data_IF_734729075003
#
_entry.id   IF_734729075003
#
_cell.length_a   1.000
_cell.length_b   1.000
_cell.length_c   1.000
_cell.angle_alpha   90.00
_cell.angle_beta   90.00
_cell.angle_gamma   90.00
#
_symmetry.space_group_name_H-M   'P 1'
#
loop_
_entity.id
_entity.type
_entity.pdbx_description
1 polymer ?
#
# COMPACT_ATOMS: atom_id res chain seq x y z
N UNK A 1 11.93 36.12 2.67
CA UNK A 1 13.03 36.11 1.98
C UNK A 1 13.31 34.58 1.90
N UNK A 2 12.50 33.60 1.03
CA UNK A 2 12.55 32.57 1.02
C UNK A 2 13.42 31.97 -0.04
N UNK A 3 14.84 31.89 0.52
CA UNK A 3 15.75 30.61 0.18
C UNK A 3 15.53 29.72 0.78
N UNK A 4 14.29 29.04 0.51
CA UNK A 4 14.05 27.40 0.45
C UNK A 4 14.99 26.77 -0.65
N UNK A 5 16.15 26.95 -1.11
CA UNK A 5 16.97 25.67 -1.84
C UNK A 5 16.30 24.87 -1.50
N UNK A 6 15.55 23.86 -1.81
CA UNK A 6 15.58 22.63 -1.42
C UNK A 6 16.74 21.83 -2.52
N UNK A 7 17.46 21.45 -2.24
CA UNK A 7 18.90 21.36 -2.47
C UNK A 7 18.45 19.82 -3.45
N UNK A 8 18.44 19.83 -4.51
CA UNK A 8 18.39 19.05 -5.99
C UNK A 8 18.52 17.48 -5.39
N UNK A 9 17.71 16.70 -4.01
CA UNK A 9 18.42 15.57 -3.65
C UNK A 9 18.52 14.17 -4.91
N UNK A 10 20.28 14.49 -5.38
CA UNK A 10 19.97 12.68 -6.24
C UNK A 10 19.48 11.50 -5.53
N UNK A 11 19.07 10.60 -6.07
CA UNK A 11 18.63 9.36 -5.15
C UNK A 11 20.07 8.64 -4.51
N UNK A 12 21.24 8.87 -5.25
CA UNK A 12 22.30 8.29 -4.44
C UNK A 12 22.60 9.08 -3.18
N UNK A 13 22.55 10.42 -3.23
CA UNK A 13 22.47 10.85 -2.04
C UNK A 13 21.66 10.44 -0.56
N UNK A 14 20.30 10.35 -1.34
CA UNK A 14 19.40 10.13 -0.29
C UNK A 14 19.87 8.94 0.22
N UNK A 15 20.12 7.56 -0.42
CA UNK A 15 20.34 6.29 -0.14
C UNK A 15 21.84 6.40 0.55
N UNK A 16 22.81 7.16 0.54
CA UNK A 16 23.88 7.29 1.18
C UNK A 16 24.06 8.41 2.20
N UNK A 17 22.61 8.67 2.59
CA UNK A 17 22.40 9.07 4.22
C UNK A 17 21.71 7.75 4.96
N UNK A 18 21.38 7.11 4.23
CA UNK A 18 20.97 5.50 4.72
C UNK A 18 22.10 5.05 5.57
N UNK A 19 22.23 4.64 7.05
CA UNK A 19 23.03 3.93 7.82
C UNK A 19 22.39 2.74 8.44
N UNK A 20 23.64 1.82 8.10
CA UNK A 20 23.04 0.61 8.54
C UNK A 20 22.39 0.16 9.60
N UNK A 21 22.03 0.92 10.60
CA UNK A 21 21.87 0.92 12.11
C UNK A 21 20.28 1.17 11.72
N UNK A 22 20.31 2.53 11.36
CA UNK A 22 18.81 2.81 10.45
C UNK A 22 18.18 1.75 9.82
N UNK A 23 18.97 2.00 8.75
CA UNK A 23 18.30 0.40 7.97
C UNK A 23 17.94 -0.76 8.34
N UNK A 24 18.62 -1.10 9.45
CA UNK A 24 17.89 -2.77 9.86
C UNK A 24 16.78 -2.18 10.84
N UNK A 25 16.42 -1.21 11.37
CA UNK A 25 15.42 -0.55 12.40
C UNK A 25 14.37 -0.94 11.49
N UNK A 26 14.81 0.07 10.20
CA UNK A 26 13.42 0.38 9.28
C UNK A 26 12.93 -1.36 8.79
N UNK A 27 13.88 -1.88 8.65
CA UNK A 27 13.92 -3.45 8.09
C UNK A 27 12.70 -4.22 9.08
N UNK A 28 13.49 -4.21 10.55
CA UNK A 28 12.57 -4.94 11.04
C UNK A 28 11.08 -4.29 11.17
N UNK A 29 10.44 -2.92 11.04
CA UNK A 29 9.37 -2.34 11.15
C UNK A 29 8.75 -3.11 10.35
N UNK A 30 9.20 -2.68 8.90
CA UNK A 30 8.80 -3.37 7.69
C UNK A 30 8.17 -4.83 7.68
N UNK A 31 9.13 -5.64 7.83
CA UNK A 31 9.27 -7.33 8.09
C UNK A 31 7.74 -7.53 9.14
N UNK A 32 8.17 -6.38 10.55
CA UNK A 32 7.02 -6.77 11.44
C UNK A 32 5.39 -6.76 11.23
N UNK A 33 5.11 -5.84 10.21
CA UNK A 33 3.99 -5.34 9.95
C UNK A 33 3.55 -6.01 8.65
N UNK A 34 4.40 -6.27 7.93
CA UNK A 34 4.24 -7.42 6.76
C UNK A 34 3.73 -8.38 7.51
N UNK A 35 4.13 -9.02 8.37
CA UNK A 35 3.99 -10.25 8.77
C UNK A 35 3.03 -10.20 9.85
N UNK A 36 2.62 -8.74 10.05
CA UNK A 36 1.10 -8.68 11.11
C UNK A 36 0.00 -8.88 10.23
N UNK A 37 0.50 -8.75 8.65
CA UNK A 37 -0.88 -8.69 7.82
C UNK A 37 -1.03 -9.96 7.25
N UNK A 38 0.04 -10.68 7.21
CA UNK A 38 0.16 -11.84 6.38
C UNK A 38 -0.23 -12.66 8.24
N UNK A 39 -0.38 -12.49 9.10
CA UNK A 39 -0.96 -13.47 9.80
C UNK A 39 -2.44 -13.05 10.39
N UNK A 40 -2.96 -11.73 10.24
CA UNK A 40 -4.27 -11.35 9.96
C UNK A 40 -4.66 -12.05 8.94
N UNK A 41 -4.48 -11.46 7.83
CA UNK A 41 -5.07 -11.93 6.56
C UNK A 41 -5.63 -13.86 6.32
N UNK A 42 -4.65 -14.45 7.53
CA UNK A 42 -4.43 -16.12 7.05
C UNK A 42 -5.57 -16.25 8.90
N UNK A 43 -5.28 -15.91 9.61
CA UNK A 43 -6.28 -16.03 10.87
C UNK A 43 -7.62 -16.37 10.42
N UNK A 44 -8.14 -15.64 9.64
CA UNK A 44 -9.51 -15.77 9.27
C UNK A 44 -9.72 -17.44 8.59
N UNK A 45 -8.90 -18.34 8.61
CA UNK A 45 -8.82 -19.45 7.79
C UNK A 45 -9.23 -20.20 8.90
N UNK A 46 -8.52 -20.76 10.16
CA UNK A 46 -8.87 -21.51 11.49
C UNK A 46 -10.61 -20.98 12.06
N UNK A 47 -11.07 -20.06 11.60
CA UNK A 47 -12.96 -20.05 12.41
C UNK A 47 -13.61 -20.65 11.14
N UNK A 48 -13.40 -21.16 9.99
CA UNK A 48 -14.13 -21.68 9.05
C UNK A 48 -13.56 -23.20 9.23
N UNK A 49 -14.50 -24.12 10.04
CA UNK A 49 -14.31 -25.47 10.27
C UNK A 49 -13.30 -26.53 9.21
N UNK A 50 -13.07 -27.92 9.48
CA UNK A 50 -12.49 -28.72 9.18
C UNK A 50 -13.39 -29.55 8.05
N UNK A 51 -13.75 -28.61 6.69
CA UNK A 51 -14.55 -29.12 5.80
C UNK A 51 -14.00 -29.84 4.65
N UNK A 52 -12.30 -29.89 4.28
CA UNK A 52 -11.84 -29.89 3.44
C UNK A 52 -10.90 -31.24 3.03
N UNK A 53 -11.45 -32.34 4.41
CA UNK A 53 -10.74 -33.58 4.36
C UNK A 53 -10.48 -34.11 3.28
N UNK A 54 -11.11 -34.31 2.09
CA UNK A 54 -11.52 -35.19 1.55
C UNK A 54 -11.56 -35.03 -0.06
N UNK A 55 -10.54 -34.30 -0.43
CA UNK A 55 -10.56 -33.76 -2.23
C UNK A 55 -8.99 -34.97 -2.23
N UNK A 56 -9.00 -35.77 -3.31
CA UNK A 56 -8.23 -36.77 -3.87
C UNK A 56 -6.85 -35.42 -4.49
N UNK A 57 -5.58 -36.08 -4.56
CA UNK A 57 -4.35 -35.42 -4.73
C UNK A 57 -5.14 -34.46 -6.64
N UNK A 58 -4.55 -33.61 -6.48
CA UNK A 58 -4.79 -33.04 -7.97
C UNK A 58 -3.34 -33.88 -8.70
N UNK A 59 -3.84 -34.81 -9.98
CA UNK A 59 -2.72 -35.38 -11.08
C UNK A 59 -1.67 -34.32 -11.19
N UNK A 60 -0.43 -34.57 -11.06
CA UNK A 60 0.44 -33.74 -12.06
C UNK A 60 -0.32 -33.14 -13.17
N UNK A 61 -0.85 -32.31 -13.20
CA UNK A 61 -1.25 -31.31 -14.29
C UNK A 61 0.32 -30.24 -14.95
N UNK A 62 0.82 -30.68 -15.91
CA UNK A 62 2.52 -30.13 -16.56
C UNK A 62 2.19 -28.86 -16.80
N UNK A 63 0.75 -28.35 -16.84
CA UNK A 63 0.35 -26.66 -16.97
C UNK A 63 -0.10 -26.09 -15.69
N UNK A 64 0.43 -26.79 -14.46
CA UNK A 64 0.32 -26.58 -13.39
C UNK A 64 1.12 -25.04 -13.23
N UNK A 65 0.97 -23.60 -12.84
CA UNK A 65 1.62 -22.32 -12.82
C UNK A 65 3.06 -22.44 -11.61
N UNK A 66 4.04 -22.07 -11.85
CA UNK A 66 4.97 -22.72 -11.05
C UNK A 66 4.74 -22.21 -9.53
N UNK A 67 5.05 -22.41 -8.72
CA UNK A 67 4.64 -21.97 -7.04
C UNK A 67 5.74 -21.01 -6.95
N UNK A 68 7.07 -21.21 -7.47
CA UNK A 68 7.78 -20.04 -7.12
C UNK A 68 7.52 -18.85 -7.87
N UNK A 69 7.06 -18.67 -8.97
CA UNK A 69 6.93 -17.22 -9.36
C UNK A 69 6.02 -16.43 -8.16
N UNK A 70 4.98 -16.64 -7.60
CA UNK A 70 4.35 -15.63 -6.83
C UNK A 70 5.56 -14.93 -5.40
N UNK A 71 6.85 -15.96 -4.94
CA UNK A 71 7.79 -15.48 -4.11
C UNK A 71 8.18 -14.43 -5.16
N UNK A 72 8.98 -15.18 -5.95
CA UNK A 72 9.41 -14.06 -7.34
C UNK A 72 8.72 -12.93 -6.97
N UNK A 73 7.73 -12.43 -7.30
CA UNK A 73 7.20 -11.58 -7.67
C UNK A 73 7.08 -10.56 -6.67
N UNK A 74 7.08 -10.85 -5.47
CA UNK A 74 6.99 -10.44 -4.23
C UNK A 74 8.81 -10.04 -3.80
N UNK A 75 9.51 -10.71 -4.07
CA UNK A 75 10.90 -10.42 -3.63
C UNK A 75 11.14 -9.02 -5.19
N UNK A 76 10.54 -9.23 -6.62
CA UNK A 76 10.44 -8.19 -7.35
C UNK A 76 10.21 -7.08 -6.89
N UNK A 77 8.26 -7.12 -6.81
CA UNK A 77 7.39 -5.93 -6.09
C UNK A 77 8.54 -5.08 -4.81
N UNK A 78 9.12 -5.75 -4.00
CA UNK A 78 9.56 -4.88 -2.92
C UNK A 78 11.02 -4.24 -3.46
N UNK A 79 11.82 -5.38 -4.41
CA UNK A 79 13.00 -4.56 -5.36
C UNK A 79 12.88 -3.53 -5.95
N UNK A 80 12.12 -3.64 -6.60
CA UNK A 80 11.19 -3.02 -7.81
C UNK A 80 10.75 -0.64 -6.70
N UNK A 81 10.02 -1.21 -5.43
CA UNK A 81 9.65 -0.35 -4.64
C UNK A 81 10.43 0.35 -3.74
N UNK A 82 11.81 -0.66 -3.46
CA UNK A 82 13.01 -0.15 -2.77
C UNK A 82 14.08 0.80 -3.95
N UNK A 83 13.49 0.43 -5.31
CA UNK A 83 14.64 1.37 -6.05
C UNK A 83 13.26 2.41 -6.75
N UNK A 84 12.59 2.22 -6.67
CA UNK A 84 11.24 3.28 -7.21
C UNK A 84 11.14 4.72 -6.19
N UNK A 85 11.18 4.49 -4.87
CA UNK A 85 10.89 5.51 -3.47
C UNK A 85 12.25 6.37 -4.28
N UNK A 86 13.46 5.95 -3.81
CA UNK A 86 14.69 7.24 -4.04
C UNK A 86 14.16 8.37 -5.41
N UNK A 87 14.02 7.10 -6.72
CA UNK A 87 14.33 8.06 -7.25
C UNK A 87 12.72 9.13 -7.94
N UNK A 88 11.79 8.30 -7.61
CA UNK A 88 10.44 8.96 -7.49
C UNK A 88 10.50 10.42 -6.52
N UNK A 89 11.00 10.33 -5.62
CA UNK A 89 11.40 11.48 -4.47
C UNK A 89 12.46 12.30 -5.52
N UNK A 90 13.25 12.14 -5.26
CA UNK A 90 14.68 13.31 -6.23
C UNK A 90 14.05 13.42 -7.64
N UNK A 91 14.27 12.30 -8.41
CA UNK A 91 13.49 13.05 -9.97
C UNK A 91 12.41 13.77 -10.24
N UNK A 92 11.10 13.48 -9.21
CA UNK A 92 10.09 13.84 -9.47
C UNK A 92 9.44 14.52 -8.73
N UNK A 93 9.17 13.81 -7.19
CA UNK A 93 8.63 14.97 -6.31
C UNK A 93 8.80 16.19 -6.32
N UNK A 94 10.22 15.80 -5.77
CA UNK A 94 10.84 17.31 -4.82
C UNK A 94 11.31 18.38 -6.02
N UNK A 95 11.24 18.30 -7.61
CA UNK A 95 11.35 19.30 -8.79
C UNK A 95 9.84 19.42 -8.84
N UNK A 96 8.90 18.89 -8.94
CA UNK A 96 7.58 18.86 -8.71
C UNK A 96 6.69 20.01 -7.64
N UNK A 97 7.53 19.76 -6.17
CA UNK A 97 6.98 20.68 -5.06
C UNK A 97 7.75 22.07 -5.23
N UNK A 98 8.79 21.91 -5.44
CA UNK A 98 9.29 23.00 -5.78
C UNK A 98 8.88 24.12 -6.66
N UNK A 99 8.62 23.62 -8.35
CA UNK A 99 7.93 24.05 -9.33
C UNK A 99 6.47 24.63 -8.81
N UNK A 100 5.33 23.58 -8.17
CA UNK A 100 4.25 23.95 -7.60
C UNK A 100 4.47 25.18 -6.44
N UNK A 101 5.24 25.28 -5.67
CA UNK A 101 5.51 26.35 -4.86
C UNK A 101 5.25 27.55 -4.85
N UNK A 102 6.74 27.78 -6.23
CA UNK A 102 7.22 28.65 -6.85
C UNK A 102 5.56 29.39 -7.57
N UNK A 103 4.91 28.49 -7.98
CA UNK A 103 3.63 28.88 -9.37
C UNK A 103 2.98 29.13 -8.02
N UNK A 104 2.59 28.66 -7.34
CA UNK A 104 1.43 28.82 -5.97
C UNK A 104 1.70 30.47 -5.51
N UNK A 105 3.19 30.48 -5.38
CA UNK A 105 3.49 31.92 -4.42
C UNK A 105 3.41 33.18 -5.70
N UNK A 106 3.60 32.64 -7.23
CA UNK A 106 3.02 34.26 -8.08
C UNK A 106 1.89 34.10 -8.76
N UNK A 107 1.45 32.91 -8.37
CA UNK A 107 -0.06 33.07 -8.87
C UNK A 107 -1.08 33.48 -7.85
N UNK A 108 -1.66 32.44 -6.51
CA UNK A 108 -2.47 32.91 -5.62
C UNK A 108 -2.44 34.25 -4.56
N UNK A 109 -3.59 34.81 -5.02
CA UNK A 109 -3.95 36.48 -4.02
C UNK A 109 -3.83 36.02 -2.95
N UNK A 110 -3.19 35.58 -1.89
CA UNK A 110 -2.68 34.87 -0.69
C UNK A 110 -1.10 35.04 -0.32
N UNK A 111 -1.20 35.56 1.30
CA UNK A 111 0.28 35.71 2.13
C UNK A 111 0.28 34.04 2.96
N UNK A 112 -1.29 33.06 3.01
CA UNK A 112 -1.30 32.57 4.04
C UNK A 112 -0.40 31.49 3.35
N UNK A 113 -0.06 30.57 4.41
CA UNK A 113 0.96 29.78 3.84
C UNK A 113 0.93 28.19 4.25
N UNK A 114 -0.43 28.33 4.69
CA UNK A 114 -1.48 27.17 4.57
C UNK A 114 -1.77 26.74 3.28
N UNK A 115 -2.48 28.28 2.87
CA UNK A 115 -2.99 27.78 1.47
C UNK A 115 -1.82 27.42 0.52
N UNK A 116 -0.92 28.38 0.71
CA UNK A 116 0.15 28.40 -0.51
C UNK A 116 1.07 26.87 -0.52
N UNK A 117 0.80 26.09 0.69
CA UNK A 117 1.80 25.06 0.70
C UNK A 117 1.11 23.60 0.15
N UNK A 118 -0.80 23.77 -0.23
CA UNK A 118 -1.51 23.26 -0.63
C UNK A 118 -1.17 22.43 -1.86
N UNK A 119 -0.32 23.11 -3.32
CA UNK A 119 -0.48 22.38 -4.14
C UNK A 119 1.31 21.80 -4.10
N UNK A 120 2.06 22.02 -3.32
CA UNK A 120 3.23 21.12 -3.11
C UNK A 120 2.94 19.85 -2.45
N UNK A 121 1.95 20.28 -1.04
CA UNK A 121 2.16 18.52 0.23
C UNK A 121 1.15 18.07 -1.00
N UNK A 122 0.16 18.43 -1.75
CA UNK A 122 -0.77 17.28 -2.55
C UNK A 122 0.41 16.47 -3.40
N UNK A 123 1.22 17.18 -4.51
CA UNK A 123 2.10 16.59 -5.07
C UNK A 123 2.88 14.88 -4.41
N UNK A 124 3.09 15.04 -3.24
CA UNK A 124 4.05 13.90 -2.52
C UNK A 124 2.82 12.74 -2.68
N UNK A 125 1.44 12.72 -2.81
CA UNK A 125 0.67 11.97 -2.80
C UNK A 125 0.52 11.15 -4.16
N UNK A 126 0.59 12.39 -5.20
CA UNK A 126 0.68 12.44 -6.49
C UNK A 126 1.31 11.17 -7.04
N UNK A 127 3.15 11.73 -6.72
CA UNK A 127 3.85 10.90 -7.31
C UNK A 127 4.47 9.42 -6.31
N UNK A 128 3.78 9.12 -4.93
CA UNK A 128 4.09 8.39 -4.17
C UNK A 128 3.26 7.13 -5.03
N UNK A 129 2.22 7.24 -4.53
CA UNK A 129 1.21 6.53 -4.94
C UNK A 129 0.44 5.49 -6.05
N UNK A 130 1.54 6.26 -7.54
CA UNK A 130 1.52 5.73 -9.08
C UNK A 130 2.70 5.02 -8.50
N UNK A 131 3.78 5.56 -7.85
CA UNK A 131 4.97 5.25 -8.18
C UNK A 131 5.00 3.75 -7.15
N UNK A 132 4.00 3.55 -5.94
CA UNK A 132 3.75 2.38 -5.34
C UNK A 132 2.91 0.94 -6.35
N UNK A 133 1.70 1.77 -7.23
CA UNK A 133 1.40 0.70 -7.53
C UNK A 133 1.93 0.20 -8.89
N UNK A 134 3.11 0.91 -9.62
CA UNK A 134 3.96 0.50 -10.29
C UNK A 134 5.12 -0.50 -10.22
N UNK A 135 5.24 -0.58 -9.02
CA UNK A 135 6.38 -1.11 -8.59
C UNK A 135 5.83 -2.71 -8.22
N UNK A 136 4.55 -2.55 -7.33
CA UNK A 136 3.36 -3.83 -7.14
C UNK A 136 3.11 -4.38 -8.45
N UNK A 137 2.78 -3.85 -9.76
CA UNK A 137 2.80 -4.20 -11.02
C UNK A 137 4.07 -5.08 -11.49
N UNK A 138 5.41 -4.53 -11.35
CA UNK A 138 6.18 -5.59 -11.90
C UNK A 138 6.41 -6.90 -11.26
N UNK A 139 6.12 -6.73 -10.01
CA UNK A 139 5.65 -8.10 -9.12
C UNK A 139 4.57 -8.44 -10.03
N UNK A 140 3.83 -8.23 -10.07
CA UNK A 140 2.48 -9.03 -10.89
C UNK A 140 2.45 -9.19 -12.03
N UNK A 141 3.39 -9.09 -12.92
CA UNK A 141 3.86 -9.14 -14.17
C UNK A 141 4.51 -11.20 -14.14
N UNK A 142 5.23 -10.69 -13.41
CA UNK A 142 6.18 -11.73 -13.10
C UNK A 142 5.41 -13.03 -12.53
N UNK A 143 4.22 -12.61 -11.62
CA UNK A 143 3.41 -13.75 -11.49
C UNK A 143 2.10 -13.55 -12.10
N UNK A 144 2.25 -13.97 -13.17
CA UNK A 144 1.03 -13.34 -14.49
C UNK A 144 -0.21 -12.92 -13.76
N UNK A 145 -0.23 -11.74 -13.06
CA UNK A 145 -1.66 -11.27 -12.01
C UNK A 145 -1.34 -10.28 -12.39
N UNK A 146 -0.94 -9.64 -13.87
CA UNK A 146 -1.36 -8.33 -13.58
C UNK A 146 -3.00 -7.97 -14.10
N UNK A 147 -3.61 -8.82 -14.84
CA UNK A 147 -5.04 -8.85 -15.66
C UNK A 147 -6.15 -8.44 -14.76
N UNK A 148 -5.89 -7.41 -14.52
CA UNK A 148 -7.81 -6.70 -13.83
C UNK A 148 -9.03 -6.94 -14.22
N UNK A 149 -9.78 -7.51 -13.46
CA UNK A 149 -11.09 -7.56 -13.84
C UNK A 149 -11.87 -9.15 -13.48
N UNK A 150 -10.70 -10.55 -13.64
CA UNK A 150 -10.76 -11.91 -14.41
C UNK A 150 -10.56 -12.46 -12.64
N UNK A 151 -10.25 -11.57 -12.01
CA UNK A 151 -9.48 -12.32 -10.57
C UNK A 151 -10.45 -13.24 -9.59
N UNK A 152 -10.58 -14.39 -9.50
CA UNK A 152 -11.28 -15.08 -8.26
C UNK A 152 -10.56 -14.22 -6.42
N UNK A 153 -11.06 -14.83 -5.74
CA UNK A 153 -10.71 -14.40 -4.22
C UNK A 153 -9.44 -14.54 -4.00
N UNK A 154 -9.25 -15.74 -4.28
CA UNK A 154 -7.63 -16.11 -4.42
C UNK A 154 -6.69 -14.95 -4.68
N UNK A 155 -6.57 -15.01 -6.15
CA UNK A 155 -6.04 -14.05 -7.09
C UNK A 155 -6.24 -12.45 -6.75
N UNK A 156 -7.02 -12.09 -6.12
CA UNK A 156 -7.44 -10.77 -5.64
C UNK A 156 -6.44 -10.55 -3.97
N UNK A 157 -6.30 -11.56 -3.51
CA UNK A 157 -5.69 -11.77 -2.24
C UNK A 157 -4.60 -11.98 -2.56
N UNK A 158 -3.95 -12.51 -3.29
CA UNK A 158 -2.02 -12.43 -4.03
C UNK A 158 -1.97 -11.52 -4.51
N UNK A 159 -3.04 -10.70 -4.81
CA UNK A 159 -2.36 -9.24 -5.95
C UNK A 159 -2.17 -8.01 -4.28
N UNK A 160 -3.19 -8.15 -3.92
CA UNK A 160 -2.94 -7.48 -2.50
C UNK A 160 -1.57 -7.61 -1.63
N UNK A 161 -0.96 -8.94 -1.68
CA UNK A 161 0.23 -8.83 -1.58
C UNK A 161 1.35 -8.00 -1.78
N UNK A 162 1.16 -8.23 -3.03
CA UNK A 162 1.83 -6.84 -4.16
C UNK A 162 2.19 -5.67 -3.80
N UNK A 163 0.89 -5.07 -3.62
CA UNK A 163 0.71 -4.29 -3.50
C UNK A 163 1.43 -3.67 -2.03
N UNK A 164 1.04 -4.54 -0.50
CA UNK A 164 1.54 -4.59 0.30
C UNK A 164 2.94 -4.48 0.54
N UNK A 165 3.66 -5.18 -0.58
CA UNK A 165 5.20 -5.42 -0.52
C UNK A 165 5.63 -4.28 -1.00
N UNK A 166 5.21 -3.68 -2.25
CA UNK A 166 5.30 -2.46 -2.64
C UNK A 166 5.81 -0.93 -1.67
N UNK A 167 4.60 -1.12 -0.82
CA UNK A 167 3.57 -0.26 0.01
C UNK A 167 5.21 -0.22 1.34
N UNK A 168 5.59 -1.39 1.65
CA UNK A 168 6.28 -1.87 2.51
C UNK A 168 7.94 -1.49 2.37
N UNK A 169 7.94 -1.42 1.08
CA UNK A 169 9.53 -0.92 0.57
C UNK A 169 9.56 0.23 0.23
N UNK A 170 8.59 1.42 0.35
CA UNK A 170 8.47 2.43 0.08
C UNK A 170 8.53 3.37 1.64
N UNK A 171 7.53 2.74 2.46
CA UNK A 171 7.38 2.75 3.57
C UNK A 171 9.49 2.94 4.23
N UNK A 172 9.42 1.39 4.39
CA UNK A 172 10.64 0.97 5.06
C UNK A 172 12.17 2.01 4.23
N UNK A 173 12.13 2.12 3.57
CA UNK A 173 13.17 2.98 2.75
C UNK A 173 12.96 4.83 3.32
N UNK A 174 11.61 4.78 3.18
CA UNK A 174 11.65 6.15 4.34
C UNK A 174 12.00 6.17 5.11
N UNK A 175 11.47 5.23 6.31
CA UNK A 175 11.62 5.08 7.76
C UNK A 175 13.41 4.67 7.93
N UNK A 176 13.95 4.15 7.30
CA UNK A 176 15.41 4.07 6.63
C UNK A 176 16.07 5.37 6.73
N UNK A 177 15.80 6.47 5.77
CA UNK A 177 16.19 7.38 5.31
C UNK A 177 15.99 8.65 6.40
N UNK A 178 14.94 8.50 7.09
CA UNK A 178 15.11 9.27 8.22
C UNK A 178 15.34 8.97 9.78
N UNK A 179 15.47 7.99 9.66
CA UNK A 179 15.98 7.38 11.40
C UNK A 179 17.19 7.07 11.38
N UNK A 180 18.42 6.80 10.10
CA UNK A 180 19.59 6.82 9.61
C UNK A 180 20.36 8.04 10.63
N UNK A 181 20.36 9.18 10.24
CA UNK A 181 20.66 10.38 11.29
C UNK A 181 20.46 10.36 13.01
N UNK A 182 19.40 9.87 13.28
CA UNK A 182 18.47 9.68 14.87
C UNK A 182 19.44 8.32 15.26
N UNK A 183 19.77 7.53 15.07
CA UNK A 183 20.50 6.67 15.37
C UNK A 183 21.77 6.42 14.90
N UNK A 184 22.46 6.80 13.90
CA UNK A 184 23.68 6.87 13.55
C UNK A 184 24.37 7.67 15.27
N UNK A 185 23.44 9.00 15.21
CA UNK A 185 24.06 10.20 16.30
C UNK A 185 23.68 9.29 17.99
N UNK A 186 23.41 8.06 18.08
CA UNK A 186 23.28 7.40 19.37
C UNK A 186 24.77 6.96 20.07
N UNK A 187 26.14 7.15 19.33
CA UNK A 187 26.90 6.79 18.91
C UNK A 187 28.10 8.00 19.20
N UNK A 188 27.76 8.79 18.87
CA UNK A 188 28.70 10.11 18.33
C UNK A 188 28.49 11.63 18.97
N UNK A 189 26.94 11.66 20.02
CA UNK A 189 26.81 13.04 20.64
C UNK A 189 27.45 13.34 21.82
N UNK A 190 27.99 14.11 22.98
CA UNK A 190 28.29 14.25 24.06
C UNK A 190 26.94 14.27 25.21
N UNK A 191 25.84 15.19 24.07
CA UNK A 191 24.59 15.84 25.21
C UNK A 191 23.35 14.38 24.56
N UNK A 192 23.72 13.55 23.98
CA UNK A 192 22.82 12.46 23.35
C UNK A 192 21.60 12.93 22.62
N UNK A 193 20.59 12.14 21.48
CA UNK A 193 19.64 12.09 21.01
C UNK A 193 18.35 11.82 22.28
N UNK A 194 18.08 12.08 22.97
CA UNK A 194 17.10 11.85 24.36
C UNK A 194 16.26 10.43 23.76
N UNK A 195 16.28 9.58 24.27
CA UNK A 195 15.20 8.30 24.30
C UNK A 195 14.27 9.18 24.06
N UNK A 196 13.31 9.80 24.72
CA UNK A 196 12.23 10.27 24.24
C UNK A 196 12.08 10.91 22.73
N UNK A 197 13.48 11.79 22.70
CA UNK A 197 13.09 12.21 20.83
C UNK A 197 13.17 10.69 19.96
N UNK A 198 14.45 10.22 19.90
CA UNK A 198 14.59 8.51 19.50
C UNK A 198 12.83 8.18 19.31
N UNK A 199 12.35 7.94 20.51
CA UNK A 199 11.18 6.92 20.16
C UNK A 199 10.07 7.70 19.67
N UNK A 200 9.79 8.59 19.96
CA UNK A 200 8.81 9.55 18.89
C UNK A 200 9.15 9.64 17.26
N UNK A 201 10.70 9.45 16.60
CA UNK A 201 10.85 9.57 15.70
C UNK A 201 10.32 7.57 15.57
N UNK A 202 10.59 6.67 15.80
CA UNK A 202 10.99 5.42 15.49
C UNK A 202 8.75 5.16 15.68
N UNK A 203 8.23 5.29 16.51
CA UNK A 203 6.95 5.90 16.64
C UNK A 203 5.92 5.66 15.29
N UNK A 204 5.92 7.06 14.76
CA UNK A 204 6.22 8.24 13.85
C UNK A 204 6.38 7.25 12.83
N UNK A 205 7.64 6.40 12.54
CA UNK A 205 7.93 5.46 11.23
C UNK A 205 7.13 4.46 11.31
N UNK A 206 7.05 3.94 12.22
CA UNK A 206 5.77 2.83 12.41
C UNK A 206 4.69 3.01 11.74
N UNK A 207 3.69 3.89 11.89
CA UNK A 207 3.02 4.74 11.43
C UNK A 207 2.66 5.03 9.64
N UNK A 208 4.18 5.23 9.48
CA UNK A 208 4.20 5.74 7.77
C UNK A 208 4.52 4.48 7.78
N UNK A 209 5.12 3.44 7.82
CA UNK A 209 5.12 2.38 6.59
C UNK A 209 3.95 1.35 7.09
N UNK A 210 3.11 1.54 7.64
CA UNK A 210 1.82 0.73 8.15
C UNK A 210 0.82 1.90 7.04
N UNK A 211 1.02 3.27 7.07
CA UNK A 211 0.11 3.74 6.07
C UNK A 211 0.40 3.24 4.53
N UNK A 212 1.70 3.43 4.11
CA UNK A 212 2.37 2.91 3.33
C UNK A 212 2.08 1.99 2.52
N UNK A 213 1.86 0.65 3.42
CA UNK A 213 1.41 -0.87 3.23
C UNK A 213 -0.48 -0.62 2.81
N UNK A 214 -0.96 -0.24 3.94
CA UNK A 214 -2.41 0.15 3.47
C UNK A 214 -2.56 0.69 2.08
N UNK A 215 -2.37 1.48 1.85
CA UNK A 215 -2.36 2.21 0.78
C UNK A 215 -2.24 1.50 -0.21
N UNK A 216 -1.25 1.17 -0.64
CA UNK A 216 -0.47 0.57 -1.81
C UNK A 216 -1.44 -1.06 -2.01
N UNK A 217 -1.60 -1.57 -0.96
CA UNK A 217 -2.58 -2.47 -0.75
C UNK A 217 -3.88 -2.41 -1.28
N UNK A 218 -4.49 -0.85 -0.66
CA UNK A 218 -5.97 -0.86 -1.38
C UNK A 218 -5.92 -0.35 -2.09
N UNK A 219 -4.91 0.32 -3.26
CA UNK A 219 -4.83 0.63 -4.84
C UNK A 219 -4.98 -0.58 -5.32
N UNK A 220 -4.05 -1.49 -5.26
CA UNK A 220 -3.89 -2.88 -5.64
C UNK A 220 -5.29 -4.02 -5.60
N UNK A 221 -5.83 -3.86 -4.37
CA UNK A 221 -7.27 -4.46 -4.31
C UNK A 221 -8.48 -4.20 -5.04
N UNK A 222 -8.58 -2.54 -5.43
CA UNK A 222 -9.14 -1.79 -6.34
C UNK A 222 -8.78 -1.92 -7.70
N UNK A 223 -7.80 -2.22 -7.61
CA UNK A 223 -7.16 -2.55 -9.48
C UNK A 223 -7.41 -3.84 -9.83
N UNK A 224 -7.38 -5.25 -8.76
CA UNK A 224 -7.95 -6.23 -9.13
C UNK A 224 -9.14 -6.57 -9.88
N UNK A 225 -9.86 -5.63 -8.81
CA UNK A 225 -11.53 -5.67 -9.47
C UNK A 225 -12.16 -5.04 -10.66
N UNK A 226 -11.09 -4.13 -11.40
CA UNK A 226 -10.78 -3.27 -12.43
C UNK A 226 -9.78 -2.01 -12.62
N UNK A 227 -9.58 -1.42 -14.17
CA UNK A 227 -9.24 -0.50 -14.15
C UNK A 227 -10.00 0.83 -13.38
N UNK A 228 -10.98 0.76 -13.70
CA UNK A 228 -11.35 2.12 -12.91
C UNK A 228 -11.44 1.94 -11.42
N UNK A 229 -11.76 0.69 -11.08
CA UNK A 229 -12.03 0.99 -9.29
C UNK A 229 -10.28 1.55 -9.15
N UNK A 230 -9.36 0.42 -9.89
CA UNK A 230 -7.85 1.02 -9.30
C UNK A 230 -7.76 2.65 -9.59
N UNK A 231 -8.06 3.17 -10.73
CA UNK A 231 -7.97 4.59 -10.86
C UNK A 231 -8.40 5.36 -9.97
N UNK A 232 -9.88 5.27 -9.05
CA UNK A 232 -10.41 5.82 -8.54
C UNK A 232 -9.64 5.34 -6.98
N UNK A 233 -9.32 4.33 -6.30
CA UNK A 233 -8.44 4.00 -5.80
C UNK A 233 -7.30 4.99 -5.69
N UNK A 234 -6.84 5.32 -6.58
CA UNK A 234 -5.38 5.87 -6.78
C UNK A 234 -5.41 7.15 -6.11
N UNK A 235 -6.26 7.66 -6.94
CA UNK A 235 -6.68 9.15 -6.98
C UNK A 235 -6.93 9.20 -5.71
N UNK A 236 -7.79 8.86 -4.52
CA UNK A 236 -8.70 8.25 -2.95
C UNK A 236 -7.27 8.49 -2.17
N UNK A 237 -6.15 7.75 -2.41
CA UNK A 237 -5.18 7.55 -1.85
C UNK A 237 -3.74 8.42 -2.12
N UNK A 238 -3.96 9.11 -3.25
CA UNK A 238 -2.93 10.25 -3.46
C UNK A 238 -3.89 11.62 -2.79
N UNK A 239 -5.10 11.70 -2.95
CA UNK A 239 -5.54 13.03 -1.78
C UNK A 239 -5.27 12.21 -0.02
N UNK A 240 -5.52 11.05 0.17
CA UNK A 240 -5.11 10.36 1.65
C UNK A 240 -3.84 10.97 2.25
N UNK A 241 -3.03 10.53 1.21
CA UNK A 241 -1.11 10.73 1.25
C UNK A 241 -1.34 12.31 1.58
N UNK A 242 -1.35 13.12 0.42
CA UNK A 242 -1.65 14.40 0.50
C UNK A 242 -1.61 15.08 1.96
N UNK A 243 -2.89 14.22 2.87
CA UNK A 243 -3.77 14.91 3.82
C UNK A 243 -2.97 14.78 4.73
N UNK A 244 -2.56 13.81 4.85
CA UNK A 244 -1.54 13.28 6.18
C UNK A 244 -0.24 14.16 5.97
N UNK A 245 0.39 14.27 4.82
CA UNK A 245 1.65 14.81 4.67
C UNK A 245 0.84 16.04 4.81
N UNK A 246 -0.27 17.18 4.70
CA UNK A 246 -0.62 18.47 5.05
C UNK A 246 -0.04 18.97 6.62
N UNK A 247 -0.56 17.40 7.49
CA UNK A 247 -0.67 17.62 9.23
C UNK A 247 1.50 18.12 9.68
N UNK A 248 1.64 17.83 8.60
CA UNK A 248 3.17 18.54 8.94
C UNK A 248 3.46 20.42 8.63
N UNK A 249 2.72 20.53 7.80
CA UNK A 249 2.61 22.01 7.39
C UNK A 249 1.67 22.65 8.72
N UNK A 250 0.58 22.44 9.19
CA UNK A 250 -0.13 22.39 10.89
C UNK A 250 0.79 22.40 11.84
N UNK A 251 1.41 21.50 11.82
CA UNK A 251 2.34 21.38 12.89
C UNK A 251 3.57 22.36 12.46
N UNK A 252 4.44 22.50 11.90
CA UNK A 252 4.92 23.81 11.04
C UNK A 252 4.55 25.52 11.32
N UNK A 253 3.16 25.23 11.50
CA UNK A 253 2.63 26.51 11.75
C UNK A 253 2.26 26.74 13.00
N UNK A 254 2.31 25.94 13.46
CA UNK A 254 1.67 25.84 14.94
C UNK A 254 0.41 25.81 15.03
N UNK A 255 -0.34 25.15 14.28
CA UNK A 255 -1.84 24.94 14.37
C UNK A 255 -1.79 23.64 15.06
N UNK A 256 -0.91 22.47 15.11
CA UNK A 256 -1.31 21.67 16.36
C UNK A 256 0.07 20.98 16.56
N UNK A 257 0.11 20.34 17.97
CA UNK A 257 1.54 19.98 18.51
C UNK A 257 1.65 18.37 17.75
N UNK A 258 2.73 18.01 18.31
CA UNK A 258 3.53 16.92 17.49
C UNK A 258 2.32 15.71 18.08
N UNK A 259 1.99 16.02 19.39
CA UNK A 259 1.03 14.96 19.70
C UNK A 259 -0.33 14.46 18.74
N UNK A 260 -0.88 15.47 18.34
CA UNK A 260 -1.79 15.65 17.50
C UNK A 260 -1.46 15.17 15.82
N UNK A 261 -0.42 15.60 15.42
CA UNK A 261 0.35 15.04 14.14
C UNK A 261 0.25 13.34 14.65
N UNK A 262 0.78 12.84 15.58
CA UNK A 262 1.16 11.66 15.84
C UNK A 262 -0.58 10.96 15.61
N UNK A 263 -1.51 11.15 16.32
CA UNK A 263 -2.37 10.54 16.94
C UNK A 263 -3.15 10.86 15.01
N UNK A 264 -3.06 11.38 14.66
CA UNK A 264 -3.89 11.94 13.02
C UNK A 264 -2.90 10.71 12.48
N UNK A 265 -1.75 10.48 12.46
CA UNK A 265 -0.96 9.27 11.53
C UNK A 265 -1.46 8.31 11.88
N UNK A 266 -1.14 8.10 13.03
CA UNK A 266 -1.67 6.55 14.05
C UNK A 266 -3.23 6.63 13.18
N UNK A 267 -4.52 7.33 13.67
CA UNK A 267 -5.65 6.81 13.41
C UNK A 267 -6.12 6.34 11.72
N UNK A 268 -5.06 7.33 11.03
CA UNK A 268 -4.88 7.05 9.45
C UNK A 268 -4.85 6.12 9.10
N UNK A 269 -3.68 5.46 9.47
CA UNK A 269 -2.77 4.64 9.43
C UNK A 269 -3.35 3.02 9.37
N UNK A 270 -3.81 3.04 10.70
CA UNK A 270 -4.61 2.01 11.93
C UNK A 270 -5.76 1.54 10.68
N UNK A 271 -6.98 2.73 10.38
CA UNK A 271 -7.74 2.45 9.89
C UNK A 271 -8.17 2.09 8.03
N UNK A 272 -7.00 3.03 7.66
CA UNK A 272 -6.63 2.12 6.44
C UNK A 272 -6.49 0.67 6.21
N UNK A 273 -5.36 0.42 7.17
CA UNK A 273 -4.77 -0.76 7.47
C UNK A 273 -5.80 -1.95 7.87
N UNK A 274 -7.14 -1.38 8.88
CA UNK A 274 -8.12 -2.07 9.19
C UNK A 274 -9.18 -2.35 7.59
N UNK A 275 -9.27 -1.59 7.09
CA UNK A 275 -10.27 -1.68 5.66
C UNK A 275 -9.28 -2.41 4.95
N UNK A 276 -8.29 -2.74 4.91
CA UNK A 276 -7.19 -3.65 4.14
C UNK A 276 -7.70 -4.84 4.30
N UNK A 277 -7.36 -5.39 5.61
CA UNK A 277 -7.38 -6.70 6.08
C UNK A 277 -8.87 -7.07 6.28
N UNK A 278 -10.04 -6.34 6.48
CA UNK A 278 -11.53 -6.67 6.29
C UNK A 278 -11.85 -6.72 4.75
N UNK A 279 -11.14 -5.91 3.73
CA UNK A 279 -11.37 -6.05 2.03
C UNK A 279 -10.26 -7.68 1.77
N UNK A 280 -9.33 -7.87 1.91
CA UNK A 280 -8.61 -9.29 1.75
C UNK A 280 -9.33 -10.29 1.81
N UNK A 281 -9.71 -10.31 3.52
CA UNK A 281 -10.35 -11.19 4.31
C UNK A 281 -11.79 -11.90 3.24
N UNK A 282 -12.51 -10.76 2.90
CA UNK A 282 -13.79 -10.56 2.41
C UNK A 282 -13.46 -10.88 0.98
N UNK A 283 -12.55 -10.62 0.03
CA UNK A 283 -12.53 -11.48 -1.09
C UNK A 283 -12.28 -13.06 -1.11
N UNK A 284 -11.73 -14.04 -0.28
CA UNK A 284 -11.75 -15.23 -0.15
C UNK A 284 -13.10 -15.77 0.15
N UNK A 285 -13.83 -14.95 1.09
CA UNK A 285 -14.97 -15.61 1.75
C UNK A 285 -16.20 -15.42 0.16
N UNK A 286 -16.39 -15.04 -0.53
CA UNK A 286 -17.20 -14.85 -1.90
C UNK A 286 -16.63 -16.10 -2.73
N UNK A 287 -15.65 -16.46 -2.66
CA UNK A 287 -15.33 -17.88 -3.81
C UNK A 287 -15.64 -19.14 -3.28
N UNK A 288 -15.28 -18.88 -1.67
CA UNK A 288 -15.72 -19.97 -1.23
C UNK A 288 -17.32 -20.59 -1.15
N UNK A 289 -18.00 -19.77 -1.14
CA UNK A 289 -19.57 -19.90 -1.29
C UNK A 289 -19.80 -19.86 -2.46
N UNK A 290 -19.06 -19.47 -3.23
CA UNK A 290 -19.82 -19.68 -5.05
C UNK A 290 -19.13 -20.87 -5.89
N UNK A 291 -17.96 -21.56 -5.29
CA UNK A 291 -17.49 -22.73 -5.05
C UNK A 291 -18.20 -24.02 -4.61
N UNK A 292 -19.16 -23.67 -3.29
CA UNK A 292 -19.38 -24.54 -2.68
C UNK A 292 -20.99 -24.74 -3.48
N UNK A 293 -21.73 -24.02 -3.76
CA UNK A 293 -22.53 -23.76 -4.64
C UNK A 293 -23.16 -24.41 -5.95
N UNK A 294 -21.90 -24.44 -6.97
CA UNK A 294 -21.51 -25.30 -8.16
C UNK A 294 -20.87 -26.51 -8.15
N UNK A 295 -20.26 -26.78 -6.70
CA UNK A 295 -20.14 -28.12 -6.14
C UNK A 295 -21.99 -28.93 -5.99
N UNK A 296 -22.51 -28.14 -5.55
CA UNK A 296 -24.36 -28.39 -5.08
C UNK A 296 -24.92 -28.99 -6.44
N UNK A 297 -24.58 -28.95 -7.67
CA UNK A 297 -25.53 -28.84 -8.91
C UNK A 297 -26.12 -27.86 -9.07
N UNK A 298 -26.33 -26.80 -8.11
CA UNK A 298 -26.90 -25.36 -8.44
C UNK A 298 -26.03 -24.37 -9.65
N UNK A 299 -25.87 -24.90 -11.21
CA UNK A 299 -24.84 -24.19 -12.06
C UNK A 299 -25.29 -22.90 -11.86
N UNK A 300 -24.60 -22.08 -12.29
CA UNK A 300 -24.67 -20.45 -12.53
C UNK A 300 -26.72 -20.19 -13.64
N UNK A 301 -27.53 -19.61 -13.29
CA UNK A 301 -28.47 -19.94 -14.35
C UNK A 301 -27.93 -18.93 -15.55
N UNK A 302 -27.70 -19.86 -16.32
CA UNK A 302 -27.43 -18.90 -18.03
C UNK A 302 -29.04 -18.05 -18.13
N UNK A 303 -28.54 -16.69 -17.97
CA UNK A 303 -29.46 -15.48 -18.31
C UNK A 303 -29.31 -16.20 -20.30
N UNK A 304 -29.70 -16.92 -20.39
CA UNK A 304 -30.25 -17.31 -21.72
C UNK A 304 -31.56 -16.40 -22.06
N UNK A 305 -31.43 -15.79 -23.09
CA UNK A 305 -32.07 -14.70 -23.43
C UNK A 305 -33.71 -16.03 -23.88
N UNK A 306 -34.87 -15.22 -23.01
CA UNK A 306 -35.52 -16.11 -23.46
C UNK A 306 -36.58 -15.79 -24.47
N UNK A 307 -36.57 -16.33 -25.74
CA UNK A 307 -37.57 -16.56 -26.56
C UNK A 307 -38.90 -16.74 -25.80
N UNK A 308 -39.73 -15.93 -26.51
CA UNK A 308 -41.20 -16.18 -25.87
C UNK A 308 -41.67 -17.25 -26.39
N UNK A 309 -42.03 -18.29 -25.79
CA UNK A 309 -42.83 -19.20 -25.95
C UNK A 309 -41.95 -20.59 -26.05
N UNK A 310 -42.13 -21.69 -25.37
CA UNK A 310 -41.58 -23.06 -24.73
C UNK A 310 -42.28 -22.76 -23.21
N UNK A 311 -43.12 -23.70 -22.74
CA UNK A 311 -43.10 -24.26 -21.47
C UNK A 311 -42.55 -25.12 -21.21
N UNK A 312 -41.83 -25.44 -20.30
CA UNK A 312 -41.18 -26.58 -19.33
C UNK A 312 -41.21 -26.11 -18.79
N UNK A 313 -42.03 -27.31 -17.96
CA UNK A 313 -42.00 -27.78 -16.33
C UNK A 313 -41.06 -28.33 -15.70
N UNK A 314 -40.38 -27.42 -15.19
CA UNK A 314 -40.00 -29.02 -13.50
C UNK A 314 -39.48 -28.11 -12.65
N UNK A 315 -39.39 -26.67 -12.21
CA UNK A 315 -38.81 -26.67 -10.91
C UNK A 315 -38.75 -27.42 -9.53
N UNK A 316 -37.58 -28.00 -9.73
CA UNK A 316 -37.91 -28.84 -8.43
C UNK A 316 -36.56 -27.82 -8.19
N UNK A 317 -37.21 -27.50 -6.45
CA UNK A 317 -36.45 -26.89 -5.87
C UNK A 317 -34.95 -27.55 -5.61
N UNK A 318 -33.56 -26.37 -5.51
CA UNK A 318 -32.88 -26.92 -4.79
C UNK A 318 -33.39 -26.74 -3.15
N UNK A 319 -32.93 -27.64 -2.71
CA UNK A 319 -33.45 -27.91 -0.99
C UNK A 319 -32.71 -27.01 -0.27
#
# INVERSE_FOLDING_TARGET
MWKVVIPMLDPAQMLGQVTWAGGAVAAVMALAEYGLLLLLVRQGLRRRGPAAAGRPAPTTDATAPDPRRPALGVGLALLAGSLAFPFAIASVQVPLQAALARWAAATLATADQYILSIPAVFASGLVQEPAKLLAAMVGMALAGSLRPGVAGGEAVQRAVLFGATAGVAFGGIEAAWVLSPAVGALGSVPDGITVGTLSLAVVERVFAVLFHLATAGLVVYAWSRGVRQGLLALGAMTVVHGMVNYSIVLLRFGAIGIAALEAWAAFVALSLFGILVFLARRARGRHDETGALTNRGCGPRASGFVTRGEETADAKSCP
#
